data_IF_749598066523
#
_entry.id   IF_749598066523
#
_cell.length_a   1.000
_cell.length_b   1.000
_cell.length_c   1.000
_cell.angle_alpha   90.00
_cell.angle_beta   90.00
_cell.angle_gamma   90.00
#
_symmetry.space_group_name_H-M   'P 1'
#
loop_
_entity.id
_entity.type
_entity.pdbx_description
1 polymer ?
#
# COMPACT_ATOMS: atom_id res chain seq x y z
N UNK A 1 -64.38 -23.23 50.77
CA UNK A 1 -64.24 -23.79 49.17
C UNK A 1 -62.81 -22.99 49.10
N UNK A 2 -62.07 -23.99 48.53
CA UNK A 2 -60.47 -23.57 48.24
C UNK A 2 -59.64 -22.36 48.03
N UNK A 3 -59.32 -21.61 48.43
CA UNK A 3 -58.58 -20.87 47.69
C UNK A 3 -57.23 -20.92 46.92
N UNK A 4 -57.31 -21.05 45.70
CA UNK A 4 -55.80 -21.71 44.88
C UNK A 4 -56.06 -20.63 43.77
N UNK A 5 -55.16 -20.15 42.74
CA UNK A 5 -54.45 -20.11 42.38
C UNK A 5 -53.63 -18.56 42.18
N UNK A 6 -52.06 -18.89 43.14
CA UNK A 6 -51.23 -17.66 42.04
C UNK A 6 -50.49 -18.19 41.12
N UNK A 7 -50.06 -17.84 40.07
CA UNK A 7 -48.46 -18.20 39.66
C UNK A 7 -48.65 -18.45 38.18
N UNK A 8 -47.81 -18.41 37.50
CA UNK A 8 -47.45 -18.93 35.81
C UNK A 8 -48.14 -17.42 34.65
N UNK A 9 -47.13 -16.99 34.20
CA UNK A 9 -46.18 -17.12 33.70
C UNK A 9 -45.28 -15.42 32.93
N UNK A 10 -44.93 -14.87 33.57
CA UNK A 10 -43.36 -14.30 32.77
C UNK A 10 -42.72 -14.97 32.44
N UNK A 11 -41.44 -14.66 31.03
CA UNK A 11 -40.60 -15.21 30.23
C UNK A 11 -41.65 -16.11 29.32
N UNK A 12 -41.92 -15.06 28.35
CA UNK A 12 -42.00 -15.38 26.78
C UNK A 12 -40.34 -14.90 26.66
N UNK A 13 -39.21 -16.05 26.65
CA UNK A 13 -38.27 -16.03 26.57
C UNK A 13 -37.48 -15.94 24.94
N UNK A 14 -37.15 -14.49 25.18
CA UNK A 14 -36.07 -14.25 23.54
C UNK A 14 -35.24 -16.06 23.18
N UNK A 15 -35.63 -16.18 22.34
CA UNK A 15 -35.64 -17.58 21.69
C UNK A 15 -35.70 -17.59 20.40
N UNK A 16 -35.52 -16.29 19.64
CA UNK A 16 -34.82 -16.06 18.19
C UNK A 16 -33.51 -15.13 18.09
N UNK A 17 -33.47 -14.99 18.93
CA UNK A 17 -31.55 -14.43 18.95
C UNK A 17 -30.92 -16.15 18.06
N UNK A 18 -31.16 -16.50 16.18
CA UNK A 18 -29.61 -17.24 16.46
C UNK A 18 -28.33 -16.84 16.86
N UNK A 19 -27.83 -17.29 17.36
CA UNK A 19 -26.16 -16.70 17.38
C UNK A 19 -26.09 -16.45 16.22
N UNK A 20 -25.50 -15.18 16.03
CA UNK A 20 -24.63 -15.10 15.35
C UNK A 20 -23.49 -15.20 15.73
N UNK A 21 -22.76 -16.38 14.73
CA UNK A 21 -21.70 -17.76 14.69
C UNK A 21 -21.08 -16.43 14.99
N UNK A 22 -19.65 -15.89 16.22
CA UNK A 22 -19.25 -15.34 16.34
C UNK A 22 -18.39 -15.83 15.47
N UNK A 23 -17.78 -14.68 14.18
CA UNK A 23 -16.72 -14.75 13.48
C UNK A 23 -15.87 -14.60 14.09
N UNK A 24 -14.75 -15.28 14.50
CA UNK A 24 -13.29 -14.91 15.00
C UNK A 24 -12.88 -13.73 14.22
N UNK A 25 -13.25 -12.11 14.35
CA UNK A 25 -12.56 -11.56 14.29
C UNK A 25 -10.96 -11.81 14.65
N UNK A 26 -10.07 -12.24 14.19
CA UNK A 26 -8.80 -12.06 13.95
C UNK A 26 -8.37 -10.65 13.59
N UNK A 27 -8.15 -9.92 14.78
CA UNK A 27 -8.91 -8.66 15.39
C UNK A 27 -8.28 -7.66 14.04
N UNK A 28 -9.37 -6.75 14.14
CA UNK A 28 -9.16 -5.51 13.22
C UNK A 28 -8.08 -4.89 13.91
N UNK A 29 -6.62 -5.22 13.84
CA UNK A 29 -5.45 -4.51 14.83
C UNK A 29 -5.30 -3.51 13.33
N UNK A 30 -6.04 -2.23 13.59
CA UNK A 30 -5.54 -1.10 13.27
C UNK A 30 -4.28 -1.09 14.14
N UNK A 31 -2.58 -1.22 13.50
CA UNK A 31 -1.66 -1.74 14.21
C UNK A 31 -0.88 -2.77 14.15
N UNK A 32 -0.46 -3.80 13.20
CA UNK A 32 0.25 -4.61 12.70
C UNK A 32 1.12 -3.91 11.71
N UNK A 33 1.39 -2.65 12.34
CA UNK A 33 2.27 -1.86 11.16
C UNK A 33 3.68 -2.30 11.30
N UNK A 34 4.48 -3.38 12.04
CA UNK A 34 5.68 -4.28 12.57
C UNK A 34 5.72 -5.30 12.33
N UNK A 35 4.52 -5.91 10.71
CA UNK A 35 4.51 -7.40 9.87
C UNK A 35 6.39 -7.26 9.40
N UNK A 36 6.82 -8.64 8.31
CA UNK A 36 8.45 -8.40 7.74
C UNK A 36 8.59 -8.06 6.92
N UNK A 37 8.43 -5.46 7.54
CA UNK A 37 8.29 -5.13 6.32
C UNK A 37 9.57 -4.21 6.89
N UNK A 38 10.20 -3.90 5.51
CA UNK A 38 10.87 -2.33 6.00
C UNK A 38 10.69 -1.05 4.73
N UNK A 39 10.46 -0.50 5.38
CA UNK A 39 10.37 0.48 6.52
C UNK A 39 8.73 0.19 7.06
N UNK A 40 8.47 -0.22 8.68
CA UNK A 40 7.24 -0.79 9.13
C UNK A 40 6.30 0.07 8.46
N UNK A 41 4.82 -0.36 7.93
CA UNK A 41 3.73 0.61 7.50
C UNK A 41 3.11 1.63 8.28
N UNK A 42 2.89 2.16 7.64
CA UNK A 42 1.80 3.84 8.63
C UNK A 42 0.63 2.71 9.17
N UNK A 43 -0.37 2.20 8.55
CA UNK A 43 -1.17 1.32 8.59
C UNK A 43 -1.10 0.37 8.54
N UNK A 44 -2.29 -0.65 9.04
CA UNK A 44 -2.13 -2.04 8.47
C UNK A 44 -3.93 -2.48 9.00
N UNK A 45 -4.23 -3.50 8.15
CA UNK A 45 -5.80 -3.86 8.54
C UNK A 45 -5.47 -5.42 8.15
N UNK A 46 -5.18 -6.59 8.75
CA UNK A 46 -4.58 -7.66 8.55
C UNK A 46 -5.10 -8.75 9.51
N UNK A 47 -4.55 -9.91 9.66
CA UNK A 47 -4.50 -11.43 9.91
C UNK A 47 -5.83 -12.11 9.22
N UNK A 48 -6.53 -11.38 8.26
CA UNK A 48 -7.80 -12.50 7.47
C UNK A 48 -7.24 -13.85 7.14
N UNK A 49 -7.80 -14.96 7.73
CA UNK A 49 -8.01 -16.09 7.40
C UNK A 49 -7.58 -16.14 6.13
N UNK A 50 -6.81 -17.32 5.75
CA UNK A 50 -6.33 -17.90 4.60
C UNK A 50 -5.56 -16.91 3.74
N UNK A 51 -5.66 -17.37 2.09
CA UNK A 51 -5.05 -16.93 1.34
C UNK A 51 -6.09 -15.64 0.54
N UNK A 52 -6.38 -14.28 0.98
CA UNK A 52 -7.45 -13.48 0.20
C UNK A 52 -6.76 -13.25 -1.35
N UNK A 53 -5.48 -13.60 -1.63
CA UNK A 53 -5.01 -13.53 -3.11
C UNK A 53 -4.63 -14.60 -3.91
N UNK A 54 -5.54 -15.89 -3.95
CA UNK A 54 -5.60 -17.04 -4.02
C UNK A 54 -5.86 -16.77 -5.91
N UNK A 55 -6.40 -15.57 -6.65
CA UNK A 55 -6.46 -15.84 -7.81
C UNK A 55 -8.34 -16.30 -8.34
N UNK A 56 -8.96 -16.34 -6.87
CA UNK A 56 -10.23 -16.13 -7.04
C UNK A 56 -10.91 -15.28 -6.43
N UNK A 57 -12.07 -15.00 -7.35
CA UNK A 57 -12.48 -12.96 -7.29
C UNK A 57 -13.44 -13.20 -6.28
N UNK A 58 -13.26 -14.68 -5.41
CA UNK A 58 -14.26 -14.36 -4.03
C UNK A 58 -14.07 -13.79 -3.36
N UNK A 59 -13.00 -13.46 -2.95
CA UNK A 59 -12.44 -12.65 -1.88
C UNK A 59 -12.53 -11.38 -2.13
N UNK A 60 -12.65 -10.62 -3.53
CA UNK A 60 -12.56 -9.05 -3.90
C UNK A 60 -13.54 -8.06 -2.87
N UNK A 61 -14.74 -8.67 -2.41
CA UNK A 61 -15.41 -7.85 -1.53
C UNK A 61 -14.45 -7.94 0.25
N UNK A 62 -14.07 -8.80 0.68
CA UNK A 62 -12.83 -8.75 1.66
C UNK A 62 -11.78 -8.09 1.20
N UNK A 63 -10.98 -7.92 0.50
CA UNK A 63 -10.11 -6.91 0.21
C UNK A 63 -10.50 -5.53 -0.23
N UNK A 64 -11.73 -5.41 -0.30
CA UNK A 64 -12.30 -4.30 -0.41
C UNK A 64 -12.68 -3.39 0.98
N UNK A 65 -13.00 -4.46 1.60
CA UNK A 65 -14.03 -3.74 2.90
C UNK A 65 -12.37 -3.83 3.74
N UNK A 66 -11.05 -4.47 3.89
CA UNK A 66 -9.92 -4.42 4.12
C UNK A 66 -9.36 -2.82 3.90
N UNK A 67 -9.33 -2.37 2.66
CA UNK A 67 -9.00 -1.38 2.09
C UNK A 67 -9.52 -0.44 2.54
N UNK A 68 -11.24 -0.24 2.80
CA UNK A 68 -11.78 0.53 2.83
C UNK A 68 -11.54 1.44 4.61
N UNK A 69 -11.15 0.32 5.16
CA UNK A 69 -10.06 0.57 6.77
C UNK A 69 -9.30 1.56 6.86
N UNK A 70 -8.40 1.29 5.79
CA UNK A 70 -7.10 1.74 5.70
C UNK A 70 -7.19 3.22 4.75
N UNK A 71 -7.99 3.43 4.43
CA UNK A 71 -7.94 4.75 3.47
C UNK A 71 -9.63 5.36 3.56
N UNK A 72 -10.33 4.95 3.74
CA UNK A 72 -11.74 5.16 3.86
C UNK A 72 -12.67 4.81 2.62
N UNK A 73 -13.65 4.59 3.02
CA UNK A 73 -15.02 4.18 2.12
C UNK A 73 -14.84 5.18 0.97
N UNK A 74 -14.76 4.34 -0.56
CA UNK A 74 -14.86 5.02 -1.63
C UNK A 74 -13.64 5.41 -2.78
N UNK A 75 -12.77 5.71 -1.66
CA UNK A 75 -11.38 5.74 -2.02
C UNK A 75 -10.31 4.97 -3.23
N UNK A 76 -10.69 3.65 -3.13
CA UNK A 76 -10.53 2.47 -3.89
C UNK A 76 -11.66 1.69 -4.46
N UNK A 77 -11.54 1.37 -5.89
CA UNK A 77 -12.55 -0.08 -5.92
C UNK A 77 -11.39 -0.36 -6.16
N UNK A 78 -11.54 -2.29 -5.65
CA UNK A 78 -10.68 -3.26 -6.18
C UNK A 78 -11.60 -3.98 -7.75
N UNK A 79 -10.78 -4.03 -8.65
CA UNK A 79 -10.74 -4.55 -9.58
C UNK A 79 -9.42 -5.48 -10.18
N UNK A 80 -10.04 -6.99 -9.49
CA UNK A 80 -9.02 -7.97 -9.65
C UNK A 80 -8.41 -8.07 -11.00
N UNK A 81 -9.09 -7.85 -12.00
CA UNK A 81 -8.89 -8.25 -13.82
C UNK A 81 -8.04 -7.13 -13.67
N UNK A 82 -8.28 -5.89 -13.07
CA UNK A 82 -7.76 -4.99 -14.15
C UNK A 82 -6.08 -4.93 -13.70
N UNK A 83 -6.10 -5.45 -11.89
CA UNK A 83 -4.71 -5.86 -11.24
C UNK A 83 -4.21 -7.05 -11.81
N UNK A 84 -4.42 -7.79 -12.27
CA UNK A 84 -3.96 -8.90 -12.67
C UNK A 84 -3.13 -8.36 -14.20
N UNK A 85 -3.74 -8.10 -14.81
CA UNK A 85 -3.52 -7.40 -16.13
C UNK A 85 -2.34 -6.32 -16.46
N UNK A 86 -2.83 -5.43 -15.32
CA UNK A 86 -1.47 -4.95 -14.87
C UNK A 86 -0.26 -4.86 -14.12
N UNK A 87 -0.10 -6.44 -13.88
CA UNK A 87 1.15 -7.05 -13.52
C UNK A 87 1.14 -6.59 -11.81
N UNK A 88 0.61 -6.47 -11.24
CA UNK A 88 -0.03 -6.23 -9.67
C UNK A 88 -0.10 -7.07 -9.17
N UNK A 89 -0.49 -8.04 -9.69
CA UNK A 89 -0.31 -9.41 -8.81
C UNK A 89 0.83 -10.50 -9.08
N UNK A 90 1.16 -10.96 -7.89
CA UNK A 90 2.53 -11.89 -7.26
C UNK A 90 1.66 -12.92 -6.40
N UNK A 91 2.06 -14.22 -6.92
CA UNK A 91 2.01 -15.66 -6.80
C UNK A 91 2.30 -16.54 -6.62
N UNK A 92 2.43 -17.30 -5.83
CA UNK A 92 3.42 -18.51 -5.78
C UNK A 92 4.88 -18.24 -5.18
N UNK A 93 5.10 -17.28 -4.09
CA UNK A 93 6.53 -16.71 -3.54
C UNK A 93 7.50 -16.50 -4.30
N UNK A 94 7.25 -16.08 -5.74
CA UNK A 94 7.98 -15.77 -6.48
C UNK A 94 8.50 -14.47 -5.94
N UNK A 95 9.59 -14.12 -5.36
CA UNK A 95 10.62 -13.02 -4.32
C UNK A 95 11.09 -11.91 -6.00
N UNK A 96 11.20 -12.45 -7.00
CA UNK A 96 11.85 -11.73 -7.55
C UNK A 96 10.75 -10.95 -8.25
N UNK A 97 9.57 -11.53 -8.92
CA UNK A 97 8.64 -10.45 -8.98
C UNK A 97 8.24 -9.52 -8.01
N UNK A 98 7.82 -9.72 -6.40
CA UNK A 98 8.17 -9.18 -5.75
C UNK A 98 8.63 -8.28 -5.50
N UNK A 99 10.15 -8.08 -6.01
CA UNK A 99 11.18 -7.44 -5.48
C UNK A 99 11.03 -6.15 -7.12
N UNK A 100 10.80 -6.47 -7.92
CA UNK A 100 10.31 -6.03 -9.24
C UNK A 100 9.03 -5.17 -9.23
N UNK A 101 7.68 -5.29 -8.48
CA UNK A 101 6.80 -4.85 -7.87
C UNK A 101 7.14 -3.68 -7.04
N UNK A 102 7.78 -3.94 -5.74
CA UNK A 102 8.09 -2.86 -4.84
C UNK A 102 9.57 -1.76 -5.32
N UNK A 103 10.15 -2.10 -6.00
CA UNK A 103 11.46 -1.73 -6.75
C UNK A 103 10.36 -0.20 -7.15
N UNK A 104 9.47 0.08 -7.81
CA UNK A 104 8.45 0.77 -8.56
C UNK A 104 7.64 1.62 -7.28
N UNK A 105 7.73 1.06 -6.00
CA UNK A 105 6.38 1.47 -5.80
C UNK A 105 6.61 2.74 -4.38
N UNK A 106 5.86 3.56 -4.39
CA UNK A 106 6.52 5.25 -3.96
C UNK A 106 5.02 5.89 -3.86
N UNK A 107 5.19 6.55 -2.93
CA UNK A 107 4.63 7.92 -2.65
C UNK A 107 3.48 7.21 -1.55
N UNK A 108 2.27 7.43 -1.85
CA UNK A 108 0.98 6.24 -0.84
C UNK A 108 1.01 4.95 -1.80
N UNK A 109 1.70 4.08 -0.60
CA UNK A 109 1.62 2.86 -1.19
C UNK A 109 0.64 1.59 -0.21
N UNK A 110 -0.44 1.22 -1.20
CA UNK A 110 -0.97 0.29 -0.21
C UNK A 110 -0.90 -1.28 -1.06
N UNK A 111 -1.09 -1.94 -0.53
CA UNK A 111 -0.51 -3.54 -0.61
C UNK A 111 -0.91 -4.30 0.76
N UNK A 112 -1.59 -5.83 -0.08
CA UNK A 112 -1.87 -7.18 0.58
C UNK A 112 -0.70 -8.07 0.19
N UNK A 113 -0.63 -8.96 1.31
CA UNK A 113 0.66 -9.98 1.24
C UNK A 113 0.15 -11.37 2.58
N UNK A 114 0.41 -12.11 1.35
CA UNK A 114 -0.86 -13.13 2.22
C UNK A 114 0.79 -13.89 2.87
N UNK A 115 0.69 -14.69 3.96
CA UNK A 115 1.83 -15.52 4.75
C UNK A 115 0.99 -17.10 4.93
N UNK A 116 1.58 -17.88 4.75
CA UNK A 116 1.64 -19.17 5.05
C UNK A 116 2.39 -20.01 5.78
N UNK A 117 1.81 -20.77 6.48
CA UNK A 117 2.75 -21.19 7.60
C UNK A 117 3.17 -20.71 8.78
N UNK A 118 2.72 -19.04 9.04
CA UNK A 118 3.02 -18.49 10.11
C UNK A 118 2.95 -18.77 11.66
N UNK A 119 4.21 -19.09 12.32
CA UNK A 119 4.21 -19.16 13.86
C UNK A 119 3.21 -18.33 14.94
N UNK A 120 2.75 -19.61 15.31
CA UNK A 120 0.96 -19.24 16.20
C UNK A 120 -0.11 -19.60 15.70
N UNK A 121 -1.32 -19.44 16.65
CA UNK A 121 -2.35 -19.73 16.19
C UNK A 121 -2.98 -19.35 14.69
N UNK A 122 -2.74 -18.14 14.34
CA UNK A 122 -3.49 -17.66 12.61
C UNK A 122 -2.80 -18.60 11.54
N UNK A 123 -1.39 -19.33 11.32
CA UNK A 123 -1.00 -20.12 11.13
C UNK A 123 -1.12 -20.02 9.46
N UNK A 124 -2.46 -19.31 8.74
CA UNK A 124 -2.78 -19.04 7.65
C UNK A 124 -2.93 -17.65 7.26
N UNK A 125 -2.50 -16.83 7.09
CA UNK A 125 -3.17 -14.59 7.17
C UNK A 125 -2.77 -14.49 5.86
N UNK A 126 -3.55 -13.36 5.41
CA UNK A 126 -2.79 -11.95 4.83
C UNK A 126 -3.57 -11.15 5.50
N UNK A 127 -2.56 -9.70 5.34
CA UNK A 127 -2.94 -8.72 5.72
C UNK A 127 -2.68 -7.66 4.66
N UNK A 128 -2.80 -6.27 4.79
CA UNK A 128 -3.01 -5.16 3.98
C UNK A 128 -1.89 -4.02 4.64
N UNK A 129 -1.44 -3.11 4.25
CA UNK A 129 -0.34 -2.80 4.67
C UNK A 129 -0.48 -1.12 3.74
N UNK A 130 -0.62 0.02 4.53
CA UNK A 130 -0.56 1.34 3.97
C UNK A 130 0.48 2.29 4.32
N UNK A 131 1.63 2.47 3.61
CA UNK A 131 2.38 3.50 3.76
C UNK A 131 1.57 5.10 3.32
N UNK A 132 1.38 6.01 3.79
CA UNK A 132 0.71 7.25 3.98
C UNK A 132 1.93 7.98 2.62
N UNK A 133 3.12 8.04 2.55
CA UNK A 133 4.75 8.22 1.97
C UNK A 133 5.85 7.38 2.27
N UNK A 134 6.20 6.85 0.98
CA UNK A 134 7.80 6.34 1.32
C UNK A 134 8.56 6.46 -0.29
N UNK A 135 9.48 6.70 0.13
CA UNK A 135 10.55 6.75 -1.66
C UNK A 135 10.42 5.50 -2.43
N UNK A 136 9.57 5.77 -3.50
CA UNK A 136 10.00 4.75 -4.48
C UNK A 136 11.17 3.47 -4.23
N UNK A 137 10.68 2.67 -3.90
CA UNK A 137 11.96 1.30 -4.34
C UNK A 137 12.27 1.22 -2.97
N UNK A 138 11.71 1.96 -1.73
CA UNK A 138 12.54 1.50 -0.19
C UNK A 138 11.27 0.05 0.54
N UNK A 139 10.55 0.13 0.53
CA UNK A 139 9.85 -1.32 0.79
C UNK A 139 10.66 -2.31 0.39
N UNK A 140 10.31 -3.07 1.41
CA UNK A 140 11.47 -4.73 1.71
C UNK A 140 10.64 -5.83 2.48
N UNK A 141 10.80 -6.59 2.10
CA UNK A 141 10.35 -7.87 3.37
C UNK A 141 11.75 -7.81 4.10
N UNK A 142 11.57 -7.88 5.44
CA UNK A 142 12.99 -8.05 6.22
C UNK A 142 13.21 -9.94 6.42
N UNK A 143 11.79 -10.74 6.58
CA UNK A 143 11.66 -11.91 6.13
C UNK A 143 10.91 -12.89 5.45
N UNK A 144 11.48 -13.53 4.49
CA UNK A 144 9.92 -14.22 3.85
C UNK A 144 9.84 -15.74 3.78
N UNK A 145 9.82 -15.87 5.49
CA UNK A 145 9.24 -16.97 5.91
C UNK A 145 7.80 -17.27 5.74
N UNK A 146 6.97 -17.91 4.89
CA UNK A 146 5.48 -18.25 4.95
C UNK A 146 5.12 -17.11 3.82
N UNK A 147 5.67 -16.42 3.16
CA UNK A 147 5.19 -15.32 1.92
C UNK A 147 4.98 -16.12 0.73
N UNK A 148 3.61 -15.42 0.60
CA UNK A 148 3.60 -16.94 -0.59
C UNK A 148 2.59 -15.87 -1.65
N UNK A 149 2.20 -14.53 -1.17
CA UNK A 149 1.16 -14.06 -2.24
C UNK A 149 1.17 -12.42 -1.90
N UNK A 150 1.13 -11.53 -3.29
CA UNK A 150 1.56 -9.97 -2.88
C UNK A 150 0.28 -9.60 -3.83
N UNK A 151 -0.21 -8.35 -3.67
CA UNK A 151 -1.09 -7.21 -4.33
C UNK A 151 -0.58 -5.97 -4.48
N UNK A 152 0.01 -5.11 -5.29
CA UNK A 152 -0.04 -3.88 -5.15
C UNK A 152 -1.30 -2.77 -5.97
N UNK A 153 -2.53 -2.35 -4.58
CA UNK A 153 -3.51 -1.84 -5.39
C UNK A 153 -3.18 -0.26 -5.22
N UNK A 154 -2.34 0.64 -4.52
CA UNK A 154 -1.91 1.71 -4.97
C UNK A 154 -0.54 1.82 -4.93
N UNK A 155 0.35 2.80 -5.36
CA UNK A 155 1.59 3.25 -5.57
C UNK A 155 1.45 4.99 -5.95
N UNK A 156 1.75 6.05 -5.76
CA UNK A 156 1.10 6.78 -6.05
C UNK A 156 2.74 8.05 -6.73
N UNK A 157 3.87 7.27 -6.65
CA UNK A 157 4.87 7.75 -6.56
C UNK A 157 4.88 8.20 -8.07
N UNK A 158 5.30 9.67 -7.89
CA UNK A 158 5.57 10.80 -9.04
C UNK A 158 6.74 10.51 -9.51
N UNK A 159 7.22 9.85 -10.16
CA UNK A 159 8.71 9.91 -10.77
C UNK A 159 8.81 11.75 -11.00
N UNK A 160 9.76 12.49 -9.89
CA UNK A 160 9.39 13.99 -10.46
C UNK A 160 10.26 14.00 -11.56
N UNK A 161 9.93 14.48 -12.92
CA UNK A 161 10.00 14.28 -13.53
C UNK A 161 11.40 15.36 -13.90
N UNK A 162 12.45 15.04 -13.68
CA UNK A 162 13.80 15.97 -13.97
C UNK A 162 13.36 16.11 -15.21
N UNK A 163 13.69 17.52 -15.53
CA UNK A 163 14.05 18.10 -16.82
C UNK A 163 15.12 17.20 -17.70
N UNK A 164 14.30 17.44 -18.82
CA UNK A 164 15.10 16.10 -19.80
C UNK A 164 16.60 16.83 -19.73
N UNK A 165 17.92 15.52 -19.89
CA UNK A 165 18.95 16.84 -19.98
C UNK A 165 19.44 17.57 -21.03
N UNK A 166 18.62 17.52 -22.47
CA UNK A 166 18.64 18.32 -23.27
C UNK A 166 17.86 19.87 -22.54
N UNK A 167 16.91 19.77 -21.33
CA UNK A 167 16.50 21.04 -21.37
C UNK A 167 17.94 22.10 -20.29
N UNK A 168 18.50 21.17 -19.61
CA UNK A 168 19.63 21.85 -18.81
C UNK A 168 20.75 22.49 -20.00
N UNK A 169 21.20 21.27 -21.16
CA UNK A 169 21.61 21.69 -21.77
C UNK A 169 21.31 23.26 -22.75
N UNK A 170 20.27 23.46 -22.86
CA UNK A 170 19.58 24.85 -23.76
C UNK A 170 19.37 25.93 -22.50
N UNK A 171 19.31 25.52 -21.49
CA UNK A 171 19.76 26.34 -20.22
C UNK A 171 20.95 26.82 -20.43
N UNK A 172 22.43 26.16 -20.00
CA UNK A 172 23.38 26.37 -19.53
C UNK A 172 24.42 26.71 -21.39
N UNK A 173 23.76 26.27 -22.62
CA UNK A 173 24.23 27.65 -24.15
C UNK A 173 23.59 28.49 -23.73
N UNK A 174 21.85 28.78 -23.28
CA UNK A 174 21.46 30.25 -23.41
C UNK A 174 22.51 31.08 -22.56
N UNK A 175 22.79 30.92 -20.70
CA UNK A 175 23.43 31.27 -20.07
C UNK A 175 24.55 31.77 -20.42
N UNK A 176 25.62 30.71 -21.32
CA UNK A 176 26.83 30.89 -21.73
C UNK A 176 26.90 32.12 -22.92
N UNK A 177 25.80 32.04 -24.06
CA UNK A 177 25.59 32.72 -24.48
C UNK A 177 25.52 34.26 -24.59
N UNK A 178 24.50 34.80 -23.29
CA UNK A 178 24.78 36.00 -22.89
C UNK A 178 25.75 36.04 -22.03
N UNK A 179 26.47 35.52 -20.92
CA UNK A 179 27.58 35.77 -20.50
C UNK A 179 29.04 35.93 -21.87
N UNK A 180 28.63 35.22 -22.64
CA UNK A 180 29.59 35.15 -24.01
C UNK A 180 29.78 36.50 -24.50
N UNK A 181 28.59 37.44 -24.84
CA UNK A 181 28.44 38.41 -25.11
C UNK A 181 28.85 39.80 -24.25
N UNK A 182 28.14 39.45 -23.06
CA UNK A 182 28.82 40.49 -21.89
C UNK A 182 30.22 40.40 -22.37
N UNK A 183 31.01 39.63 -21.82
CA UNK A 183 32.53 39.63 -21.94
C UNK A 183 33.23 40.18 -22.75
N UNK A 184 32.52 39.79 -24.10
CA UNK A 184 33.10 40.47 -25.47
C UNK A 184 33.17 41.78 -25.27
N UNK A 185 31.77 42.59 -24.61
CA UNK A 185 32.15 44.19 -25.20
C UNK A 185 33.03 44.66 -24.07
N UNK A 186 33.75 43.68 -23.20
CA UNK A 186 34.66 44.93 -22.14
C UNK A 186 36.21 45.27 -22.70
N UNK A 187 36.40 44.64 -24.30
CA UNK A 187 37.50 45.08 -24.83
C UNK A 187 37.79 46.38 -25.29
N UNK A 188 37.42 47.46 -24.42
CA UNK A 188 37.37 49.15 -24.91
C UNK A 188 39.10 49.55 -24.77
N UNK A 189 39.37 49.97 -26.21
CA UNK A 189 40.84 50.55 -26.58
C UNK A 189 41.69 50.57 -25.12
N UNK A 190 42.79 50.51 -24.68
CA UNK A 190 43.48 51.18 -24.17
C UNK A 190 44.21 52.55 -25.13
N UNK A 191 43.57 53.95 -24.69
CA UNK A 191 44.70 55.05 -25.57
C UNK A 191 46.08 54.78 -25.09
N UNK A 192 46.51 54.40 -25.71
CA UNK A 192 47.93 54.62 -25.15
C UNK A 192 48.34 56.65 -24.99
N UNK A 193 48.97 56.89 -24.03
CA UNK A 193 49.04 58.03 -23.33
C UNK A 193 50.99 58.26 -24.22
N UNK A 194 50.94 58.70 -25.04
CA UNK A 194 52.39 58.66 -25.46
C UNK A 194 52.75 60.25 -24.16
N UNK A 195 54.10 59.96 -23.48
CA UNK A 195 54.71 60.63 -22.56
C UNK A 195 55.87 61.91 -23.81
#
# INVERSE_FOLDING_TARGET
MKKLALSIAAIAAATLATPASATVEVGSSVGCASGPLAPPADKCAGYYSDNQFSGQSDNVALQQSAINLLIGSGNYTVDWNALKDAGKVVSGSDLTALNNLLATAGGQVLIGFHWGNVPGPQGNVSAFYLWDNVPAGSIRLTDTQGYSNAVLYRSTSVTTAVPEPGTWALMLVGFGAVGGAMRRRRRETVIPQFA
#
